data_IF_833320412719
#
_entry.id   IF_833320412719
#
_cell.length_a   1.000
_cell.length_b   1.000
_cell.length_c   1.000
_cell.angle_alpha   90.00
_cell.angle_beta   90.00
_cell.angle_gamma   90.00
#
_symmetry.space_group_name_H-M   'P 1'
#
loop_
_entity.id
_entity.type
_entity.pdbx_description
1 polymer ?
#
# COMPACT_ATOMS: atom_id res chain seq x y z
N UNK A 1 -24.00 12.44 25.58
CA UNK A 1 -23.18 13.13 25.37
C UNK A 1 -23.21 14.55 24.21
N UNK A 2 -22.79 15.89 24.29
CA UNK A 2 -22.49 16.35 23.41
C UNK A 2 -21.09 16.71 23.45
N UNK A 3 -20.54 17.30 22.12
CA UNK A 3 -19.06 17.74 21.96
C UNK A 3 -18.39 16.55 21.72
N UNK A 4 -17.00 16.42 21.32
CA UNK A 4 -15.96 15.85 21.22
C UNK A 4 -15.62 14.80 22.00
N UNK A 5 -15.32 13.92 21.53
CA UNK A 5 -14.76 12.85 22.87
C UNK A 5 -13.32 12.81 22.22
N UNK A 6 -12.19 13.85 23.17
CA UNK A 6 -10.97 13.58 22.79
C UNK A 6 -9.95 13.56 24.42
N UNK A 7 -8.97 13.47 24.27
CA UNK A 7 -8.18 12.91 25.68
C UNK A 7 -7.24 14.15 25.73
N UNK A 8 -7.10 15.01 26.44
CA UNK A 8 -6.10 16.38 26.33
C UNK A 8 -4.99 16.27 26.41
N UNK A 9 -4.27 14.87 27.51
CA UNK A 9 -3.40 14.67 28.44
C UNK A 9 -2.66 13.55 27.20
N UNK A 10 -2.97 13.15 25.75
CA UNK A 10 -2.52 12.50 24.75
C UNK A 10 -2.89 12.90 23.50
N UNK A 11 -2.68 14.50 23.10
CA UNK A 11 -3.21 14.82 22.09
C UNK A 11 -2.75 14.86 20.78
N UNK A 12 -1.23 14.71 21.35
CA UNK A 12 -0.05 14.41 20.57
C UNK A 12 -0.26 12.69 19.91
N UNK A 13 -0.75 11.65 20.58
CA UNK A 13 -0.71 10.66 19.87
C UNK A 13 -1.37 10.27 18.58
N UNK A 14 -2.13 11.06 18.06
CA UNK A 14 -1.89 11.07 16.42
C UNK A 14 -1.28 11.09 15.65
N UNK A 15 -0.44 12.01 15.78
CA UNK A 15 1.09 12.07 15.40
C UNK A 15 2.44 12.09 15.45
N UNK A 16 2.39 11.88 16.88
CA UNK A 16 3.60 11.11 17.68
C UNK A 16 4.17 10.22 17.19
N UNK A 17 5.84 10.43 17.30
CA UNK A 17 6.61 9.25 16.38
C UNK A 17 5.82 8.66 15.12
N UNK A 18 4.76 9.31 13.92
CA UNK A 18 4.13 9.19 12.76
C UNK A 18 4.80 7.93 11.97
N UNK A 19 6.03 8.28 11.80
CA UNK A 19 6.62 6.86 10.89
C UNK A 19 6.28 5.48 11.51
N UNK A 20 6.30 5.57 12.81
CA UNK A 20 5.88 4.04 13.24
C UNK A 20 3.94 3.35 13.27
N UNK A 21 3.32 4.96 12.91
CA UNK A 21 1.64 4.38 12.71
C UNK A 21 1.70 4.16 11.41
N UNK A 22 2.46 4.54 10.41
CA UNK A 22 2.58 4.48 9.21
C UNK A 22 3.51 3.01 8.90
N UNK A 23 4.06 2.64 9.53
CA UNK A 23 5.18 1.23 9.07
C UNK A 23 3.62 0.21 9.73
N UNK A 24 3.23 0.49 10.55
CA UNK A 24 2.03 -0.43 11.24
C UNK A 24 1.23 -0.39 10.46
N UNK A 25 0.43 0.41 9.95
CA UNK A 25 -0.74 0.41 8.77
C UNK A 25 0.18 -0.06 8.03
N UNK A 26 0.93 -0.32 6.95
CA UNK A 26 1.27 -1.19 6.06
C UNK A 26 1.87 -2.43 5.73
N UNK A 27 2.08 -2.73 7.76
CA UNK A 27 2.40 -3.93 7.64
C UNK A 27 1.20 -4.73 8.01
N UNK A 28 -0.28 -4.58 8.73
CA UNK A 28 -1.24 -4.90 8.20
C UNK A 28 -2.09 -4.87 7.03
N UNK A 29 -1.39 -3.91 6.32
CA UNK A 29 -2.27 -4.04 4.52
C UNK A 29 -1.49 -5.33 3.88
N UNK A 30 0.08 -5.33 3.80
CA UNK A 30 1.15 -6.41 3.47
C UNK A 30 0.06 -7.87 4.29
N UNK A 31 0.49 -7.86 5.21
CA UNK A 31 0.30 -8.84 5.95
C UNK A 31 -1.38 -9.16 5.32
N UNK A 32 -2.63 -8.81 5.26
CA UNK A 32 -3.99 -9.00 4.79
C UNK A 32 -3.98 -9.54 3.57
N UNK A 33 -2.99 -9.30 2.88
CA UNK A 33 -3.03 -9.29 1.45
C UNK A 33 -1.62 -10.55 1.28
N UNK A 34 -1.15 -10.74 2.01
CA UNK A 34 -0.29 -12.17 1.84
C UNK A 34 -1.08 -13.21 2.60
N UNK A 35 -1.79 -13.05 3.42
CA UNK A 35 -3.26 -13.99 3.88
C UNK A 35 -4.06 -14.55 2.59
N UNK A 36 -4.71 -13.37 2.38
CA UNK A 36 -5.48 -14.00 0.67
C UNK A 36 -4.37 -14.42 -0.09
N UNK A 37 -3.67 -13.69 -0.71
CA UNK A 37 -2.61 -14.60 -1.70
C UNK A 37 -2.00 -15.69 -1.50
N UNK A 38 -2.17 -16.18 -0.56
CA UNK A 38 -1.40 -17.33 0.67
C UNK A 38 -2.54 -18.61 0.18
N UNK A 39 -3.76 -18.27 0.46
CA UNK A 39 -5.02 -19.25 0.60
C UNK A 39 -5.45 -19.20 -1.14
N UNK A 40 -5.24 -17.92 -1.59
CA UNK A 40 -5.50 -18.21 -3.15
C UNK A 40 -4.20 -19.41 -4.20
N UNK A 41 -3.02 -19.32 -3.37
CA UNK A 41 -2.26 -19.89 -4.07
C UNK A 41 -2.44 -21.32 -3.43
N UNK A 42 -2.48 -21.36 -2.23
CA UNK A 42 -3.29 -22.43 -2.04
C UNK A 42 -4.08 -23.30 -3.01
N UNK A 43 -5.38 -22.89 -3.07
CA UNK A 43 -6.38 -23.54 -3.30
C UNK A 43 -6.22 -23.51 -5.23
N UNK A 44 -5.42 -22.71 -5.81
CA UNK A 44 -5.30 -22.51 -7.30
C UNK A 44 -4.19 -23.11 -7.65
N UNK A 45 -3.00 -23.32 -6.89
CA UNK A 45 -1.50 -23.39 -7.71
C UNK A 45 -1.05 -24.54 -6.97
N UNK A 46 -1.79 -25.11 -5.85
CA UNK A 46 -0.99 -26.45 -4.49
C UNK A 46 0.02 -25.89 -3.69
N UNK A 47 0.40 -24.63 -3.62
CA UNK A 47 1.34 -23.96 -2.39
C UNK A 47 0.75 -24.34 -1.22
N UNK A 48 1.85 -24.51 -0.55
CA UNK A 48 1.63 -24.75 1.17
C UNK A 48 1.82 -23.39 1.54
N UNK A 49 0.60 -23.31 2.63
CA UNK A 49 0.48 -21.96 3.35
C UNK A 49 1.11 -21.54 4.20
N UNK A 50 1.66 -20.83 4.70
CA UNK A 50 3.22 -20.35 5.21
C UNK A 50 2.57 -19.67 7.24
N UNK A 51 1.97 -20.83 7.32
CA UNK A 51 1.25 -20.56 8.60
C UNK A 51 2.34 -19.70 9.66
N UNK A 52 2.92 -20.73 9.51
CA UNK A 52 4.63 -19.86 10.51
C UNK A 52 5.45 -18.50 10.75
N UNK A 53 5.38 -18.53 8.72
CA UNK A 53 5.79 -16.80 8.54
C UNK A 53 5.08 -15.86 8.60
N UNK A 54 4.03 -15.96 8.94
CA UNK A 54 2.83 -15.35 9.13
C UNK A 54 2.24 -14.80 10.39
N UNK A 55 2.28 -16.09 10.94
CA UNK A 55 2.54 -15.84 12.80
C UNK A 55 3.24 -15.15 13.19
N UNK A 56 4.56 -15.68 12.97
CA UNK A 56 5.79 -14.71 13.20
C UNK A 56 5.40 -13.22 12.97
N UNK A 57 5.16 -12.76 12.20
CA UNK A 57 4.94 -11.81 11.27
C UNK A 57 4.17 -10.52 12.36
N UNK A 58 2.57 -11.49 12.22
CA UNK A 58 1.60 -11.03 12.80
C UNK A 58 1.99 -10.33 14.17
N UNK A 59 2.76 -11.64 14.89
CA UNK A 59 3.41 -11.22 16.56
C UNK A 59 3.89 -10.36 16.80
N UNK A 60 4.85 -9.92 15.68
CA UNK A 60 5.66 -8.37 15.76
C UNK A 60 4.86 -7.29 15.46
N UNK A 61 3.95 -6.97 14.14
CA UNK A 61 3.14 -6.32 14.35
C UNK A 61 2.35 -5.75 15.47
N UNK A 62 1.69 -6.98 16.27
CA UNK A 62 0.88 -6.95 17.71
C UNK A 62 1.61 -6.39 18.84
N UNK A 63 3.16 -7.07 18.58
CA UNK A 63 3.96 -6.52 19.91
C UNK A 63 4.06 -4.70 19.63
N UNK A 64 4.22 -4.12 18.56
CA UNK A 64 4.61 -2.67 18.44
C UNK A 64 3.62 -1.96 18.31
N UNK A 65 2.13 -2.72 18.47
CA UNK A 65 1.01 -2.52 18.69
C UNK A 65 0.39 -2.03 20.42
N UNK A 66 1.37 -2.53 20.95
CA UNK A 66 1.35 -1.58 22.59
C UNK A 66 1.18 -0.90 23.02
N UNK A 67 0.50 -0.20 23.98
CA UNK A 67 0.01 1.17 24.44
C UNK A 67 0.48 2.27 24.82
N UNK A 68 1.66 1.67 24.66
CA UNK A 68 3.19 2.89 25.27
C UNK A 68 3.58 2.68 23.81
N UNK A 69 4.09 2.08 22.47
CA UNK A 69 4.62 1.65 21.36
C UNK A 69 4.00 2.59 20.27
N UNK A 70 2.94 2.49 20.53
CA UNK A 70 2.07 2.75 19.09
C UNK A 70 1.34 4.29 19.14
N UNK A 71 1.17 4.85 20.69
CA UNK A 71 1.00 6.15 20.58
C UNK A 71 2.29 7.21 20.82
N UNK A 72 3.26 6.81 20.62
CA UNK A 72 4.75 7.62 20.26
C UNK A 72 5.14 8.01 22.22
N UNK A 73 4.98 7.48 22.91
CA UNK A 73 5.14 7.78 24.21
C UNK A 73 5.93 6.70 25.17
N UNK A 74 6.55 5.88 23.74
CA UNK A 74 7.77 4.74 24.43
C UNK A 74 9.13 5.80 24.23
N UNK A 75 10.03 5.05 25.31
CA UNK A 75 11.89 4.94 25.18
C UNK A 75 12.22 5.76 23.95
N UNK A 76 13.41 6.06 23.71
CA UNK A 76 13.56 6.07 22.51
C UNK A 76 13.99 4.73 22.01
N UNK A 77 14.61 4.02 22.49
CA UNK A 77 15.24 2.56 22.30
C UNK A 77 13.92 1.82 21.77
N UNK A 78 13.14 1.71 22.29
CA UNK A 78 12.04 0.95 21.72
C UNK A 78 11.44 1.45 20.30
N UNK A 79 11.56 2.93 19.69
CA UNK A 79 11.64 3.20 18.42
C UNK A 79 12.65 3.09 17.78
N UNK A 80 14.04 2.71 18.14
CA UNK A 80 15.20 2.21 17.27
C UNK A 80 14.85 0.84 17.51
N UNK A 81 14.43 -0.05 17.40
CA UNK A 81 13.63 -1.32 17.25
C UNK A 81 12.81 -1.72 16.49
N UNK A 82 12.17 -0.49 16.79
CA UNK A 82 10.72 -0.64 15.84
C UNK A 82 11.16 -0.10 14.36
N UNK A 83 12.07 0.64 13.99
CA UNK A 83 12.47 1.10 12.72
C UNK A 83 13.66 0.41 12.40
N UNK A 84 14.29 -0.37 12.97
CA UNK A 84 15.51 -1.97 12.38
C UNK A 84 14.58 -2.94 12.14
N UNK A 85 13.23 -2.84 12.76
CA UNK A 85 12.52 -4.64 12.75
C UNK A 85 10.97 -4.29 11.51
N UNK A 86 10.22 -2.97 11.69
CA UNK A 86 9.47 -2.56 10.62
C UNK A 86 9.88 -3.62 9.70
N UNK A 87 10.83 -2.54 8.61
CA UNK A 87 11.55 -3.24 7.33
C UNK A 87 11.25 -4.30 6.85
N UNK A 88 12.19 -5.28 7.80
CA UNK A 88 12.22 -6.77 7.67
C UNK A 88 10.76 -7.38 7.60
N UNK A 89 9.68 -7.48 8.75
CA UNK A 89 8.51 -7.42 9.02
C UNK A 89 7.78 -7.73 7.51
N UNK A 90 7.94 -6.04 6.83
CA UNK A 90 7.23 -5.96 5.50
C UNK A 90 8.00 -6.47 4.83
N UNK A 91 9.24 -6.59 4.91
CA UNK A 91 9.39 -7.90 3.45
C UNK A 91 9.19 -9.04 3.61
N UNK A 92 8.67 -9.65 5.01
CA UNK A 92 8.19 -10.87 4.89
C UNK A 92 6.89 -11.28 4.34
N UNK A 93 5.84 -10.33 4.48
CA UNK A 93 4.73 -10.12 3.79
C UNK A 93 5.31 -10.32 2.29
N UNK A 94 5.69 -9.44 2.28
CA UNK A 94 6.19 -9.07 0.50
C UNK A 94 6.28 -10.23 -0.20
N UNK A 95 7.48 -10.98 -0.11
CA UNK A 95 8.25 -11.89 0.15
C UNK A 95 6.81 -13.02 -0.03
N UNK A 96 6.23 -13.25 0.78
CA UNK A 96 5.09 -14.26 0.96
C UNK A 96 3.94 -13.83 -0.09
N UNK A 97 3.66 -12.93 0.02
CA UNK A 97 2.90 -11.88 -1.55
C UNK A 97 3.54 -12.80 -2.72
N UNK A 98 4.51 -12.38 -3.24
CA UNK A 98 5.05 -12.38 -4.27
C UNK A 98 5.50 -13.94 -5.01
N UNK A 99 5.64 -14.69 -3.81
CA UNK A 99 5.59 -16.06 -4.38
C UNK A 99 4.63 -16.69 -4.38
N UNK A 100 3.22 -16.21 -4.35
CA UNK A 100 1.58 -16.82 -4.13
C UNK A 100 1.24 -16.13 -5.60
N UNK A 101 1.53 -14.88 -5.67
CA UNK A 101 1.39 -14.03 -6.94
C UNK A 101 1.77 -14.56 -8.00
N UNK A 102 3.48 -15.03 -8.33
CA UNK A 102 3.86 -16.06 -8.75
C UNK A 102 3.08 -16.96 -9.39
N UNK A 103 3.16 -17.91 -8.44
CA UNK A 103 2.32 -19.30 -8.79
C UNK A 103 1.02 -19.14 -9.57
N UNK A 104 0.35 -17.85 -9.07
CA UNK A 104 -1.32 -17.81 -9.54
C UNK A 104 -0.75 -17.44 -11.07
N UNK A 105 0.07 -16.21 -10.89
CA UNK A 105 0.15 -15.71 -12.28
C UNK A 105 0.09 -17.09 -13.70
N UNK A 106 1.06 -18.16 -13.24
CA UNK A 106 1.71 -19.34 -14.29
C UNK A 106 -0.30 -19.53 -14.80
N UNK A 107 -0.97 -19.50 -13.76
CA UNK A 107 -2.31 -20.19 -14.09
C UNK A 107 -2.98 -19.08 -15.08
N UNK A 108 -2.34 -17.82 -15.26
CA UNK A 108 -3.02 -16.82 -15.88
C UNK A 108 -2.94 -16.56 -17.11
N UNK A 109 -3.53 -16.47 -18.46
CA UNK A 109 -3.48 -16.06 -19.84
C UNK A 109 -3.19 -14.47 -19.41
N UNK A 110 -2.18 -13.87 -20.13
CA UNK A 110 -1.95 -12.28 -19.87
C UNK A 110 -1.52 -12.04 -21.56
N UNK A 111 -1.43 -12.47 -22.72
CA UNK A 111 -0.85 -12.81 -23.69
C UNK A 111 0.21 -11.17 -23.67
N UNK A 112 0.90 -11.62 -22.99
CA UNK A 112 2.25 -10.53 -22.24
C UNK A 112 2.28 -9.50 -21.90
N UNK A 113 0.56 -9.70 -21.26
CA UNK A 113 0.66 -8.19 -20.09
C UNK A 113 0.77 -8.89 -18.51
N UNK A 114 0.61 -7.75 -17.95
CA UNK A 114 0.70 -7.75 -16.64
C UNK A 114 -0.85 -7.81 -15.85
N UNK A 115 -0.64 -8.95 -15.23
CA UNK A 115 -1.56 -9.20 -14.31
C UNK A 115 -2.05 -8.14 -12.96
N UNK A 116 -3.25 -7.67 -12.67
CA UNK A 116 -3.14 -6.18 -11.27
C UNK A 116 -4.35 -6.62 -10.82
N UNK A 117 -3.71 -7.39 -9.28
CA UNK A 117 -4.66 -8.10 -8.29
C UNK A 117 -5.66 -6.49 -7.73
N UNK A 118 -6.87 -6.94 -7.40
CA UNK A 118 -7.73 -6.21 -6.26
C UNK A 118 -7.88 -7.09 -5.33
N UNK A 119 -7.32 -6.52 -3.87
CA UNK A 119 -7.42 -7.26 -2.69
C UNK A 119 -9.00 -7.17 -2.01
N UNK A 120 -9.86 -5.97 -2.72
CA UNK A 120 -10.90 -5.15 -1.91
C UNK A 120 -11.86 -6.38 -2.21
N UNK A 121 -13.18 -6.52 -1.51
CA UNK A 121 -14.03 -7.14 -1.96
C UNK A 121 -15.38 -6.08 -2.76
N UNK A 122 -15.10 -5.30 -3.12
CA UNK A 122 -15.84 -4.62 -4.23
C UNK A 122 -14.56 -4.11 -5.38
N UNK A 123 -15.28 -3.78 -6.44
CA UNK A 123 -14.65 -3.11 -7.81
C UNK A 123 -13.58 -2.37 -7.14
N UNK A 124 -12.51 -2.07 -7.84
CA UNK A 124 -11.58 -0.88 -7.74
C UNK A 124 -10.89 -0.60 -9.13
N UNK A 125 -10.43 0.76 -8.63
CA UNK A 125 -9.82 1.48 -10.24
C UNK A 125 -8.49 1.90 -9.31
N UNK A 126 -7.41 2.26 -10.23
CA UNK A 126 -6.34 2.56 -9.36
C UNK A 126 -5.07 2.56 -10.20
N UNK A 127 -3.85 3.51 -9.88
CA UNK A 127 -2.78 4.05 -10.31
C UNK A 127 -2.03 2.96 -9.89
N UNK A 128 -0.97 2.00 -11.13
CA UNK A 128 -0.28 0.99 -10.81
C UNK A 128 0.89 1.18 -11.75
N UNK A 129 2.10 1.15 -11.13
CA UNK A 129 3.64 1.34 -11.53
C UNK A 129 4.08 -0.50 -12.30
N UNK A 130 4.18 0.03 -13.18
CA UNK A 130 4.45 -1.18 -14.44
C UNK A 130 5.71 -1.06 -15.44
N UNK A 131 6.85 -1.83 -14.92
CA UNK A 131 8.09 -1.45 -15.92
C UNK A 131 8.39 0.40 -16.00
N UNK A 132 8.15 0.54 -14.36
CA UNK A 132 9.00 1.94 -14.33
C UNK A 132 7.75 2.98 -14.74
N UNK A 133 6.47 2.64 -15.30
CA UNK A 133 5.77 3.62 -15.63
C UNK A 133 4.56 3.22 -15.27
N UNK A 134 3.77 4.52 -15.04
CA UNK A 134 2.41 4.60 -14.15
C UNK A 134 1.52 4.30 -15.28
N UNK A 135 0.38 3.80 -15.00
CA UNK A 135 -0.71 2.78 -15.67
C UNK A 135 -1.74 3.44 -14.43
N UNK A 136 -3.11 4.07 -15.24
CA UNK A 136 -4.36 3.70 -14.68
C UNK A 136 -5.28 2.63 -15.47
N UNK A 137 -5.01 1.64 -14.43
CA UNK A 137 -6.72 0.64 -14.46
C UNK A 137 -7.75 0.58 -13.62
N UNK A 138 -9.01 0.84 -14.65
CA UNK A 138 -9.93 0.81 -14.18
C UNK A 138 -10.62 -1.09 -14.81
N UNK A 139 -11.69 -0.89 -13.75
CA UNK A 139 -13.19 -2.10 -13.20
C UNK A 139 -11.92 -3.49 -12.73
N UNK A 140 -11.09 -3.52 -11.89
CA UNK A 140 -10.48 -4.52 -11.62
C UNK A 140 -11.55 -5.22 -10.79
N UNK A 141 -12.43 -6.50 -10.82
CA UNK A 141 -13.27 -7.11 -10.22
C UNK A 141 -12.88 -7.13 -8.71
N UNK A 142 -13.73 -7.31 -7.58
CA UNK A 142 -13.82 -8.00 -6.33
C UNK A 142 -12.41 -9.15 -5.94
N UNK A 143 -12.05 -9.02 -5.50
CA UNK A 143 -11.30 -10.01 -5.20
C UNK A 143 -10.83 -10.84 -6.16
N UNK A 144 -10.25 -10.22 -7.59
CA UNK A 144 -9.70 -10.90 -8.56
C UNK A 144 -8.78 -10.06 -9.36
N UNK A 145 -8.70 -10.37 -10.63
CA UNK A 145 -7.08 -9.12 -11.24
C UNK A 145 -8.13 -8.41 -12.80
N UNK A 146 -7.34 -7.99 -13.21
CA UNK A 146 -7.20 -7.34 -14.33
C UNK A 146 -5.61 -7.45 -15.48
N UNK A 147 -6.10 -7.98 -16.53
CA UNK A 147 -4.72 -8.04 -17.45
C UNK A 147 -4.57 -6.74 -18.08
N UNK A 148 -3.28 -6.08 -18.46
CA UNK A 148 -2.90 -5.16 -18.11
C UNK A 148 -2.31 -4.98 -19.33
N UNK A 149 -2.46 -4.67 -20.76
CA UNK A 149 -1.43 -4.96 -21.80
C UNK A 149 -0.26 -3.58 -21.56
N UNK A 150 1.11 -3.83 -21.99
CA UNK A 150 1.54 -2.76 -22.13
C UNK A 150 1.48 -1.68 -23.07
N UNK A 151 1.07 -0.66 -22.96
CA UNK A 151 0.33 -0.11 -24.09
C UNK A 151 0.86 1.59 -23.43
N UNK A 152 1.37 2.58 -24.34
CA UNK A 152 2.15 3.89 -24.17
C UNK A 152 1.04 4.54 -23.08
N UNK A 153 0.98 5.30 -22.19
CA UNK A 153 0.33 6.28 -21.58
C UNK A 153 0.04 7.19 -22.91
N UNK A 154 -1.42 7.49 -23.33
CA UNK A 154 -1.25 8.90 -23.35
C UNK A 154 -1.30 10.01 -22.38
N UNK A 155 -0.19 11.12 -22.99
CA UNK A 155 -0.16 11.98 -22.08
C UNK A 155 -1.01 13.38 -21.94
N UNK A 156 -2.27 13.22 -20.87
CA UNK A 156 -3.07 13.63 -20.98
C UNK A 156 -2.46 15.24 -19.62
N UNK A 157 -1.58 15.30 -19.61
CA UNK A 157 -0.79 16.21 -18.77
C UNK A 157 -0.08 17.11 -19.95
N UNK A 158 -0.20 18.81 -19.92
CA UNK A 158 0.72 19.53 -21.04
C UNK A 158 1.54 20.45 -19.58
N UNK A 159 2.63 20.09 -19.61
CA UNK A 159 3.80 21.15 -19.00
C UNK A 159 4.30 22.15 -19.88
N UNK A 160 3.61 23.41 -19.15
CA UNK A 160 4.76 24.25 -20.22
C UNK A 160 5.17 25.33 -18.86
N UNK A 161 6.44 26.35 -19.70
CA UNK A 161 6.80 27.79 -18.40
C UNK A 161 5.36 28.25 -18.29
N UNK A 162 5.67 28.01 -16.15
CA UNK A 162 4.76 28.46 -15.56
C UNK A 162 3.33 27.72 -15.66
N UNK A 163 2.85 26.94 -16.38
CA UNK A 163 1.74 26.57 -16.98
C UNK A 163 1.76 24.78 -16.44
N UNK A 164 0.70 23.89 -15.74
CA UNK A 164 0.32 23.20 -16.11
C UNK A 164 -1.18 22.76 -16.12
N UNK A 165 -1.76 21.57 -17.19
CA UNK A 165 -2.68 21.31 -18.22
C UNK A 165 -2.97 20.05 -18.17
N UNK A 166 -4.11 19.93 -17.41
CA UNK A 166 -4.89 18.30 -18.30
C UNK A 166 -6.46 18.98 -18.85
N UNK A 167 -7.33 18.19 -18.82
CA UNK A 167 -8.79 18.33 -18.83
C UNK A 167 -9.93 18.43 -18.24
N UNK A 168 -9.07 18.62 -16.47
CA UNK A 168 -9.98 19.44 -15.07
C UNK A 168 -9.10 20.72 -15.09
N UNK A 169 -8.08 21.16 -15.11
CA UNK A 169 -7.23 21.84 -14.60
C UNK A 169 -6.48 22.63 -15.45
N UNK A 170 -6.24 24.21 -15.43
CA UNK A 170 -5.07 25.00 -15.68
C UNK A 170 -4.23 25.13 -14.56
N UNK A 171 -2.96 25.18 -14.07
CA UNK A 171 -2.15 25.53 -13.35
C UNK A 171 -1.69 26.40 -13.58
N UNK A 172 -1.73 27.79 -13.46
CA UNK A 172 -0.66 28.97 -13.59
C UNK A 172 0.30 29.09 -11.95
N UNK A 173 1.79 29.58 -12.61
CA UNK A 173 2.54 29.85 -11.24
C UNK A 173 3.39 31.68 -12.10
N UNK A 174 3.52 32.07 -10.91
CA UNK A 174 4.48 33.07 -11.09
C UNK A 174 5.66 33.23 -11.38
N UNK A 175 6.52 34.07 -11.18
CA UNK A 175 7.91 34.11 -11.48
C UNK A 175 8.97 33.41 -10.24
N UNK A 176 7.86 33.17 -9.14
CA UNK A 176 8.82 32.23 -8.34
C UNK A 176 7.92 30.99 -8.34
N UNK A 177 7.73 30.44 -9.18
CA UNK A 177 6.13 29.11 -8.96
C UNK A 177 5.50 29.03 -8.11
N UNK A 178 5.25 29.85 -7.52
CA UNK A 178 3.87 29.60 -6.74
C UNK A 178 2.69 29.74 -7.25
N UNK A 179 1.56 29.44 -6.92
CA UNK A 179 0.35 29.23 -7.54
C UNK A 179 -0.11 30.56 -7.75
N UNK A 180 -0.41 31.32 -9.02
CA UNK A 180 -0.74 32.29 -8.97
C UNK A 180 -2.64 31.69 -9.61
N UNK A 181 -2.89 30.68 -9.93
CA UNK A 181 -5.08 30.26 -10.53
C UNK A 181 -4.66 28.42 -10.62
N UNK A 182 -5.52 28.28 -10.68
CA UNK A 182 -6.07 26.65 -10.76
C UNK A 182 -7.50 26.77 -11.35
#
# INVERSE_FOLDING_TARGET
>A
WDGELYMEMHRGTYTSIARNKRNNRKCEFAYQNAELLSVLGKLLAGLEYPQEKLNRGWERVLLYQFHDIIPGSSIKEAYEDCDRVYPLVLQNANDISAEAETAICKLIHTDGGVAVFNPHSFENSGVVRIDGQTRFVEHIPPKGYAVVQPSPLKNSVFVRDHEIENEFYLICFDENYEIRSI
#
